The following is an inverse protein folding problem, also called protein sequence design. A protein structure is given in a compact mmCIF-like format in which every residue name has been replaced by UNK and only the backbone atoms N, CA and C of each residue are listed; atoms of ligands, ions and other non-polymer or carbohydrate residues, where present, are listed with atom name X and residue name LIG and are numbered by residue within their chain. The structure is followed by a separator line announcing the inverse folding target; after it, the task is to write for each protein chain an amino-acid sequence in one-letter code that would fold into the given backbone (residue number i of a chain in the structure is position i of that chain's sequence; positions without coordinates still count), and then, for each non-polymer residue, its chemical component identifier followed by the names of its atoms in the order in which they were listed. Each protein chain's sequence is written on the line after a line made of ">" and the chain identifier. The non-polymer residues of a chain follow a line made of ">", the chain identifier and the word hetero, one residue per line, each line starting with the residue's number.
data_IF_836995714135
#
_entry.id   IF_836995714135
#
_cell.length_a   1.000
_cell.length_b   1.000
_cell.length_c   1.000
_cell.angle_alpha   90.00
_cell.angle_beta   90.00
_cell.angle_gamma   90.00
#
_symmetry.space_group_name_H-M   'P 1'
#
loop_
_entity.id
_entity.type
_entity.pdbx_description
1 polymer ?
#
# COMPACT_ATOMS: atom_id res chain seq x y z
N UNK A 1 8.48 -0.76 -14.52
CA UNK A 1 8.91 -1.20 -12.97
C UNK A 1 8.29 -2.49 -12.86
N UNK A 2 9.27 -3.23 -11.98
CA UNK A 2 8.99 -4.78 -12.47
C UNK A 2 8.77 -5.54 -10.71
N UNK A 3 8.75 -4.50 -9.85
CA UNK A 3 8.90 -5.18 -8.57
C UNK A 3 7.32 -4.36 -7.30
N UNK A 4 7.42 -5.01 -6.41
CA UNK A 4 6.47 -3.73 -5.28
C UNK A 4 7.66 -3.27 -4.14
N UNK A 5 8.79 -4.24 -3.84
CA UNK A 5 9.34 -4.28 -2.62
C UNK A 5 10.33 -2.57 -2.71
N UNK A 6 10.85 -2.28 -3.79
CA UNK A 6 11.63 -1.16 -4.32
C UNK A 6 10.97 0.66 -3.70
N UNK A 7 9.29 0.21 -3.74
CA UNK A 7 8.32 1.34 -3.14
C UNK A 7 8.62 1.55 -1.97
N UNK A 8 9.07 0.93 -0.76
CA UNK A 8 8.62 1.01 0.70
C UNK A 8 9.99 0.29 1.35
N UNK A 9 11.27 0.25 2.13
CA UNK A 9 12.07 -0.26 1.93
C UNK A 9 11.96 -1.23 3.59
N UNK A 10 12.00 -2.30 4.25
CA UNK A 10 11.55 -2.92 5.03
C UNK A 10 12.41 -2.33 6.06
N UNK A 11 13.63 -1.36 6.12
CA UNK A 11 14.38 -1.03 7.59
C UNK A 11 13.30 0.69 7.70
N UNK A 12 12.58 1.07 6.67
CA UNK A 12 11.85 2.13 6.29
C UNK A 12 10.64 2.39 7.32
N UNK A 13 10.07 1.22 6.59
CA UNK A 13 8.69 0.46 7.31
C UNK A 13 8.70 0.32 8.89
N UNK A 14 10.03 -0.39 9.30
CA UNK A 14 9.90 -1.04 10.43
C UNK A 14 10.10 0.42 11.35
N UNK A 15 10.84 1.37 11.19
CA UNK A 15 11.52 2.90 11.75
C UNK A 15 9.90 3.55 11.88
N UNK A 16 9.24 2.97 11.26
CA UNK A 16 8.18 4.05 10.81
C UNK A 16 7.02 3.77 11.86
N UNK A 17 6.69 2.40 12.02
CA UNK A 17 5.81 1.29 12.80
C UNK A 17 6.46 1.04 13.82
N UNK A 18 8.02 1.49 13.95
CA UNK A 18 8.29 1.07 15.83
C UNK A 18 8.92 -0.30 15.89
N UNK A 19 8.98 -1.00 14.94
CA UNK A 19 9.51 -2.44 15.09
C UNK A 19 10.98 -2.60 14.42
N UNK A 20 11.24 -4.07 14.69
CA UNK A 20 12.86 -4.50 14.28
C UNK A 20 12.99 -5.56 13.48
N UNK A 21 13.20 -6.30 12.29
CA UNK A 21 13.96 -7.52 12.14
C UNK A 21 12.68 -7.67 11.00
N UNK A 22 12.18 -6.87 10.51
CA UNK A 22 10.97 -7.09 9.27
C UNK A 22 12.22 -7.43 8.15
N UNK A 23 11.96 -8.35 7.94
CA UNK A 23 12.60 -8.44 5.89
C UNK A 23 11.31 -8.05 4.67
N UNK A 24 12.08 -7.64 3.96
CA UNK A 24 11.22 -7.26 2.69
C UNK A 24 10.98 -8.31 1.86
N UNK A 25 10.24 -9.16 0.99
CA UNK A 25 9.87 -10.17 -0.13
C UNK A 25 9.10 -9.99 -0.92
N UNK A 26 9.60 -10.09 -2.17
CA UNK A 26 8.83 -10.02 -3.31
C UNK A 26 8.43 -11.17 -3.41
N UNK A 27 7.10 -11.37 -3.75
CA UNK A 27 5.95 -12.40 -3.89
C UNK A 27 5.49 -12.41 -5.70
N UNK A 28 5.57 -13.46 -5.96
CA UNK A 28 4.97 -14.06 -7.49
C UNK A 28 3.89 -13.16 -7.68
N UNK A 29 3.39 -12.62 -8.87
CA UNK A 29 2.15 -11.41 -9.51
C UNK A 29 1.08 -12.11 -9.39
N UNK A 30 0.47 -12.24 -8.99
CA UNK A 30 -1.17 -12.29 -8.78
C UNK A 30 -1.39 -13.01 -10.31
N UNK A 31 -2.45 -14.23 -10.28
CA UNK A 31 -2.48 -15.23 -11.58
C UNK A 31 -4.13 -14.41 -12.48
N UNK A 32 -4.54 -13.26 -11.89
CA UNK A 32 -6.03 -12.31 -12.13
C UNK A 32 -5.47 -11.17 -13.26
N UNK A 33 -6.02 -11.06 -13.90
CA UNK A 33 -6.35 -9.16 -14.67
C UNK A 33 -6.63 -8.34 -13.06
N UNK A 34 -7.39 -8.41 -12.48
CA UNK A 34 -7.61 -8.03 -11.09
C UNK A 34 -6.82 -8.06 -10.00
N UNK A 35 -5.91 -8.98 -9.92
CA UNK A 35 -4.64 -9.15 -9.15
C UNK A 35 -4.03 -7.94 -8.62
N UNK A 36 -3.40 -7.76 -8.02
CA UNK A 36 -1.76 -6.64 -7.68
C UNK A 36 -1.26 -6.93 -9.17
N UNK A 37 0.08 -6.37 -10.08
CA UNK A 37 0.81 -6.64 -10.50
C UNK A 37 2.33 -7.07 -9.98
N UNK A 38 2.30 -6.56 -8.87
CA UNK A 38 3.44 -6.92 -7.72
C UNK A 38 2.91 -6.66 -6.40
N UNK A 39 3.63 -7.45 -5.37
CA UNK A 39 3.62 -7.54 -3.85
C UNK A 39 4.71 -7.42 -3.20
N UNK A 40 4.77 -7.30 -2.01
CA UNK A 40 5.95 -6.82 -1.54
C UNK A 40 5.28 -7.04 0.20
N UNK A 41 5.46 -8.68 1.15
CA UNK A 41 5.41 -8.46 2.08
C UNK A 41 6.57 -8.16 2.42
N UNK A 42 6.28 -7.82 4.14
CA UNK A 42 7.01 -7.39 5.26
C UNK A 42 6.72 -7.96 6.67
N UNK A 43 7.76 -9.14 6.85
CA UNK A 43 7.58 -9.64 8.21
C UNK A 43 8.64 -9.96 8.63
N UNK A 44 8.65 -10.75 9.87
CA UNK A 44 9.85 -11.48 10.86
C UNK A 44 9.72 -12.99 10.14
N UNK A 45 11.22 -13.15 9.83
CA UNK A 45 11.38 -14.72 9.44
C UNK A 45 11.02 -14.85 7.47
N UNK A 46 11.94 -15.89 7.20
CA UNK A 46 11.68 -16.31 5.71
C UNK A 46 10.75 -17.80 5.87
N UNK A 47 10.22 -17.84 5.02
CA UNK A 47 8.87 -16.55 4.34
C UNK A 47 8.14 -15.90 5.38
N UNK A 48 8.07 -14.80 5.30
CA UNK A 48 7.19 -13.69 5.94
C UNK A 48 5.52 -14.53 6.16
N UNK A 49 5.82 -14.37 7.58
CA UNK A 49 3.81 -14.87 8.15
C UNK A 49 2.75 -14.54 7.17
N UNK A 50 1.78 -14.67 6.91
CA UNK A 50 0.51 -14.39 6.49
C UNK A 50 0.48 -12.94 7.28
N UNK A 51 -0.10 -13.09 8.43
CA UNK A 51 -0.19 -11.66 8.78
C UNK A 51 0.35 -10.41 9.22
N UNK A 52 1.48 -10.59 8.05
CA UNK A 52 2.67 -9.78 7.98
C UNK A 52 2.21 -8.84 6.62
N UNK A 53 2.26 -7.04 6.96
CA UNK A 53 1.80 -6.19 6.34
C UNK A 53 2.61 -6.31 4.86
N UNK A 54 1.57 -6.08 3.80
CA UNK A 54 1.83 -6.42 2.29
C UNK A 54 1.17 -5.05 1.68
N UNK A 55 1.95 -4.65 1.11
CA UNK A 55 2.22 -3.60 -0.28
C UNK A 55 1.91 -4.48 -1.62
N UNK A 56 0.73 -3.92 -2.30
CA UNK A 56 0.35 -4.21 -3.27
C UNK A 56 0.78 -3.06 -4.41
N UNK A 57 0.81 -3.40 -5.35
CA UNK A 57 1.06 -2.71 -6.89
C UNK A 57 -0.06 -3.30 -7.67
N UNK A 58 -0.61 -1.73 -8.15
CA UNK A 58 -1.81 -1.97 -9.31
C UNK A 58 -1.50 -1.13 -10.54
N UNK A 59 -1.51 -1.05 -11.51
CA UNK A 59 -1.22 0.13 -12.36
C UNK A 59 -2.45 -0.35 -13.90
N UNK A 60 -3.26 0.46 -14.25
CA UNK A 60 -4.63 0.95 -14.87
C UNK A 60 -4.38 1.74 -15.53
N UNK A 61 -4.14 1.28 -17.27
CA UNK A 61 -3.92 2.32 -18.77
C UNK A 61 -5.00 3.29 -19.04
N UNK A 62 -6.20 3.56 -18.29
CA UNK A 62 -7.11 4.33 -18.21
C UNK A 62 -8.24 4.87 -17.38
N UNK A 63 -8.35 4.23 -16.01
CA UNK A 63 -8.51 4.33 -14.47
C UNK A 63 -8.06 6.27 -14.36
N UNK A 64 -9.04 6.97 -13.71
CA UNK A 64 -8.75 8.25 -12.97
C UNK A 64 -8.16 7.64 -11.90
N UNK A 65 -7.27 8.06 -11.01
CA UNK A 65 -6.50 8.08 -10.07
C UNK A 65 -7.89 8.16 -8.66
N UNK A 66 -8.71 8.54 -8.80
CA UNK A 66 -9.74 8.67 -7.63
C UNK A 66 -10.11 7.10 -7.49
N UNK A 67 -10.85 6.32 -9.19
CA UNK A 67 -11.48 5.02 -9.21
C UNK A 67 -11.18 4.09 -8.41
N UNK A 68 -9.68 3.68 -8.82
CA UNK A 68 -8.85 2.28 -7.59
C UNK A 68 -9.17 3.20 -6.14
N UNK A 69 -8.96 4.22 -5.99
CA UNK A 69 -8.83 4.33 -4.44
C UNK A 69 -10.13 4.22 -3.78
N UNK A 70 -11.31 4.71 -4.29
CA UNK A 70 -12.63 4.83 -4.25
C UNK A 70 -13.18 3.22 -3.84
N UNK A 71 -12.64 2.43 -4.61
CA UNK A 71 -12.69 1.05 -4.66
C UNK A 71 -12.23 0.41 -3.36
N UNK A 72 -11.25 0.78 -3.68
CA UNK A 72 -10.56 -0.08 -2.05
C UNK A 72 -11.50 0.72 -0.79
N UNK A 73 -11.56 2.34 -0.96
CA UNK A 73 -12.61 2.58 -0.12
C UNK A 73 -13.85 1.87 0.40
N UNK A 74 -14.87 0.88 -0.75
CA UNK A 74 -15.56 0.72 -0.33
C UNK A 74 -15.41 -0.59 0.27
N UNK A 75 -14.24 -1.31 0.44
CA UNK A 75 -14.04 -2.40 1.32
C UNK A 75 -13.68 -2.29 2.81
N UNK A 76 -13.68 -1.16 3.43
CA UNK A 76 -13.00 -0.74 4.59
C UNK A 76 -14.60 -0.66 5.35
N UNK A 77 -14.06 -1.28 6.80
CA UNK A 77 -15.29 -1.74 7.77
C UNK A 77 -15.99 0.06 8.13
N UNK A 78 -15.47 1.03 7.83
CA UNK A 78 -15.46 2.49 8.36
C UNK A 78 -15.23 3.61 7.37
N UNK A 79 -15.85 4.71 7.61
CA UNK A 79 -15.55 5.74 6.53
C UNK A 79 -13.68 5.83 6.69
N UNK A 80 -13.38 5.94 5.30
CA UNK A 80 -12.18 6.76 4.99
C UNK A 80 -11.57 7.74 5.05
N UNK A 81 -9.98 7.89 5.53
CA UNK A 81 -9.71 8.92 5.80
C UNK A 81 -8.90 9.60 4.45
N UNK A 82 -9.12 10.94 4.14
CA UNK A 82 -7.96 11.49 2.62
C UNK A 82 -7.16 12.25 3.13
N UNK A 83 -6.07 11.25 2.51
CA UNK A 83 -4.71 12.17 2.10
C UNK A 83 -4.35 13.57 1.26
N UNK A 84 -4.83 14.72 1.54
CA UNK A 84 -4.37 15.80 0.44
C UNK A 84 -3.14 15.84 0.97
N UNK A 85 -2.33 15.90 -1.05
CA UNK A 85 -1.27 16.16 -1.25
C UNK A 85 -0.35 14.99 -1.48
N UNK A 86 -0.83 13.85 -0.96
CA UNK A 86 -0.13 12.37 -1.39
C UNK A 86 -1.20 11.97 -2.89
N UNK A 87 0.28 11.73 -3.65
CA UNK A 87 -0.25 11.56 -5.73
C UNK A 87 -1.57 12.22 -5.76
N UNK A 88 -1.88 11.87 -6.45
CA UNK A 88 -2.70 12.33 -6.90
C UNK A 88 -4.53 12.12 -6.26
N UNK A 89 -4.60 10.69 -5.49
CA UNK A 89 -5.89 10.12 -4.76
C UNK A 89 -5.12 9.50 -4.00
N UNK A 90 -5.41 9.48 -2.57
CA UNK A 90 -4.82 8.91 -1.90
C UNK A 90 -5.75 8.67 0.01
N UNK A 91 -5.83 7.17 0.44
CA UNK A 91 -7.00 7.67 1.98
C UNK A 91 -6.04 6.85 2.96
N UNK A 92 -6.45 6.18 3.89
CA UNK A 92 -6.34 4.98 4.56
C UNK A 92 -7.80 5.08 5.59
N UNK A 93 -8.06 3.73 5.75
CA UNK A 93 -8.88 3.51 6.50
C UNK A 93 -8.99 2.10 7.13
N UNK A 94 -9.60 1.47 8.04
CA UNK A 94 -9.88 0.26 8.95
C UNK A 94 -10.54 -0.91 8.03
N UNK A 95 -9.62 -1.71 7.56
CA UNK A 95 -10.62 -3.00 6.83
C UNK A 95 -11.34 -3.96 7.30
N UNK A 96 -10.73 -4.09 8.64
CA UNK A 96 -11.29 -4.96 9.76
C UNK A 96 -10.55 -4.15 11.27
N UNK A 97 -10.83 -5.50 12.30
CA UNK A 97 -10.45 -5.24 13.60
C UNK A 97 -8.47 -5.02 13.85
N UNK A 98 -8.41 -5.20 13.05
CA UNK A 98 -6.51 -5.76 13.38
C UNK A 98 -6.06 -4.87 11.83
N UNK A 99 -6.45 -4.90 10.87
CA UNK A 99 -6.00 -4.42 9.64
C UNK A 99 -6.05 -2.87 9.38
N UNK A 100 -5.48 -1.92 8.92
CA UNK A 100 -5.49 -0.95 8.08
C UNK A 100 -5.16 -1.29 7.11
N UNK A 101 -5.92 -0.69 5.85
CA UNK A 101 -5.40 -0.22 4.28
C UNK A 101 -5.08 1.44 4.11
N UNK A 102 -4.12 1.71 3.16
CA UNK A 102 -3.31 2.59 2.69
C UNK A 102 -3.23 2.69 1.25
N UNK A 103 -4.48 3.43 0.57
CA UNK A 103 -4.64 3.41 -0.92
C UNK A 103 -3.80 4.74 -1.45
N UNK A 104 -2.81 4.79 -2.20
CA UNK A 104 -2.40 5.57 -3.07
C UNK A 104 -2.05 5.68 -4.88
N UNK A 105 -2.88 6.56 -5.34
CA UNK A 105 -2.85 6.44 -6.80
C UNK A 105 -2.31 7.85 -7.30
N UNK A 106 -1.71 7.61 -8.51
CA UNK A 106 -0.93 8.86 -8.85
C UNK A 106 -0.77 8.12 -10.36
N UNK A 107 -1.19 9.25 -11.77
CA UNK A 107 -1.05 9.13 -13.09
C UNK A 107 0.32 9.49 -13.34
N UNK A 108 0.96 8.80 -13.92
CA UNK A 108 2.62 8.50 -14.37
C UNK A 108 3.00 8.08 -15.54
N UNK A 109 2.94 8.72 -16.56
CA UNK A 109 2.99 8.43 -18.18
C UNK A 109 1.68 7.92 -18.94
N UNK A 110 0.83 8.03 -18.18
CA UNK A 110 -0.25 8.24 -19.45
C UNK A 110 -1.26 6.97 -18.38
N UNK A 111 -0.56 6.11 -17.51
CA UNK A 111 -1.11 4.94 -16.38
C UNK A 111 -1.28 5.69 -15.37
N UNK A 112 -2.53 5.02 -14.27
CA UNK A 112 -2.34 5.25 -13.38
C UNK A 112 -2.33 3.79 -12.44
N UNK A 113 -1.06 4.32 -11.62
CA UNK A 113 -0.61 3.61 -10.98
C UNK A 113 -1.13 3.82 -9.41
N UNK A 114 -0.61 2.40 -8.77
CA UNK A 114 -1.58 2.97 -7.49
C UNK A 114 -0.70 1.42 -6.31
N UNK A 115 -0.67 2.23 -5.41
CA UNK A 115 -0.21 1.02 -4.41
C UNK A 115 -1.42 1.09 -3.42
N UNK A 116 -1.62 0.25 -2.57
CA UNK A 116 -1.95 -0.34 -1.18
C UNK A 116 -1.27 -1.04 -0.09
N UNK A 117 -0.89 -0.49 0.88
CA UNK A 117 -0.53 -1.42 1.91
C UNK A 117 -1.49 -1.21 2.87
N UNK A 118 -1.08 -2.48 3.43
CA UNK A 118 -2.11 -3.37 4.32
C UNK A 118 -0.78 -3.19 5.56
N UNK A 119 -1.19 -2.57 6.72
CA UNK A 119 -0.34 -2.98 8.09
C UNK A 119 -1.42 -3.22 9.36
N UNK A 120 -1.04 -3.09 10.43
CA UNK A 120 -1.43 -4.12 11.23
C UNK A 120 -2.13 -2.20 12.21
N UNK A 121 -3.27 -1.80 13.03
CA UNK A 121 -3.56 -0.46 13.23
C UNK A 121 -2.55 0.31 14.19
N UNK A 122 -2.20 1.49 13.57
CA UNK A 122 -1.13 2.37 14.22
C UNK A 122 -1.70 3.75 14.48
N UNK A 123 -1.27 4.72 14.65
CA UNK A 123 -1.36 6.51 14.80
C UNK A 123 -1.78 6.98 13.70
N UNK A 124 -2.67 8.05 13.21
CA UNK A 124 -2.61 8.69 12.23
C UNK A 124 -1.38 8.97 11.65
N UNK A 125 -0.53 9.83 12.44
CA UNK A 125 1.38 10.23 12.03
C UNK A 125 1.70 8.88 11.20
N UNK A 126 1.46 8.09 11.67
CA UNK A 126 2.04 6.69 11.10
C UNK A 126 1.88 6.86 9.16
N UNK A 127 0.38 6.86 9.45
CA UNK A 127 -0.45 6.15 8.31
C UNK A 127 -0.17 7.60 6.96
N UNK A 128 0.16 8.96 8.01
CA UNK A 128 0.45 9.68 7.06
C UNK A 128 1.87 10.15 6.12
N UNK A 129 2.74 9.87 7.51
CA UNK A 129 4.29 9.53 6.82
C UNK A 129 4.60 8.35 5.75
N UNK A 130 3.76 7.17 6.14
CA UNK A 130 4.12 6.07 5.55
C UNK A 130 3.02 6.72 3.45
N UNK A 131 2.18 6.78 3.92
CA UNK A 131 1.60 7.60 2.31
C UNK A 131 2.08 8.33 1.84
N UNK A 132 2.92 9.60 2.49
CA UNK A 132 3.80 10.27 1.66
C UNK A 132 5.19 9.51 0.97
N UNK A 133 5.76 8.87 2.02
CA UNK A 133 6.92 8.21 1.23
C UNK A 133 6.29 7.41 -0.22
N UNK A 134 5.20 6.81 0.00
CA UNK A 134 4.43 6.13 -1.28
C UNK A 134 4.42 7.06 -2.38
N UNK A 135 3.77 7.75 -2.42
CA UNK A 135 3.16 8.70 -2.97
C UNK A 135 4.36 9.34 -3.65
N UNK A 136 5.39 9.78 -3.17
CA UNK A 136 6.69 10.47 -3.55
C UNK A 136 7.67 9.36 -4.88
N UNK A 137 7.59 8.42 -4.38
CA UNK A 137 7.79 6.79 -4.78
C UNK A 137 7.07 6.40 -6.16
N UNK A 138 6.11 7.16 -6.32
CA UNK A 138 4.99 6.67 -7.33
C UNK A 138 5.13 7.35 -8.53
#
# INVERSE_FOLDING_TARGET
>A
MTAACPFLGAGELAQIIGTSGIVAKEEPPGKTDTAPKYTCAYGTGDPPRESAPRLYFFAFTKADPNTPVSSTAKNCTGPSTSLPGVGDAAMYCELDDYWTTLAIAKRVHGETRMVDLHLPHHRDDVYTQVAKLLGERL
#
